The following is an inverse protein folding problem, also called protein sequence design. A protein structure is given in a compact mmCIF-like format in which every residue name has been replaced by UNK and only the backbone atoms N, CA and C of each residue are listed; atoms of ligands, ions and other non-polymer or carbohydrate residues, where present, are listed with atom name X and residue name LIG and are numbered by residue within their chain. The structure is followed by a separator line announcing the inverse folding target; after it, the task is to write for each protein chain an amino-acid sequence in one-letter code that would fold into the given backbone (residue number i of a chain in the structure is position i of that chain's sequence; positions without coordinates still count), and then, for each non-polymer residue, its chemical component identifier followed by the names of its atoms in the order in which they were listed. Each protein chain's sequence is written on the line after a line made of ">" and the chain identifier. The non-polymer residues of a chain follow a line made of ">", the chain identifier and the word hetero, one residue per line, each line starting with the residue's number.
data_IF_882864761357
#
_entry.id   IF_882864761357
#
_cell.length_a   1.000
_cell.length_b   1.000
_cell.length_c   1.000
_cell.angle_alpha   90.00
_cell.angle_beta   90.00
_cell.angle_gamma   90.00
#
_symmetry.space_group_name_H-M   'P 1'
#
loop_
_entity.id
_entity.type
_entity.pdbx_description
1 polymer ?
#
# COMPACT_ATOMS: atom_id res chain seq x y z
N UNK A 1 -27.75 -19.46 12.98
CA UNK A 1 -28.05 -21.21 13.15
C UNK A 1 -27.42 -21.51 14.88
N UNK A 2 -28.36 -21.92 16.05
CA UNK A 2 -28.25 -22.59 16.71
C UNK A 2 -27.24 -23.60 16.50
N UNK A 3 -26.13 -24.07 17.51
CA UNK A 3 -25.44 -25.03 17.46
C UNK A 3 -26.41 -26.18 17.69
N UNK A 4 -27.37 -26.38 18.93
CA UNK A 4 -28.31 -27.57 19.37
C UNK A 4 -29.03 -27.59 18.30
N UNK A 5 -29.19 -27.48 16.54
CA UNK A 5 -29.75 -27.45 15.88
C UNK A 5 -28.98 -28.51 14.66
N UNK A 6 -28.11 -28.36 14.77
CA UNK A 6 -26.98 -29.22 14.10
C UNK A 6 -26.65 -30.40 14.05
N UNK A 7 -26.63 -31.04 12.76
CA UNK A 7 -26.35 -32.58 12.56
C UNK A 7 -24.76 -32.68 12.80
N UNK A 8 -24.36 -33.90 13.98
CA UNK A 8 -23.24 -33.83 14.33
C UNK A 8 -21.74 -34.09 12.76
N UNK A 9 -22.79 -34.12 11.61
CA UNK A 9 -21.98 -34.22 9.96
C UNK A 9 -21.69 -32.32 10.01
N UNK A 10 -22.55 -31.72 10.37
CA UNK A 10 -22.70 -30.13 10.13
C UNK A 10 -21.89 -29.20 10.83
N UNK A 11 -21.83 -29.92 12.44
CA UNK A 11 -20.90 -29.44 13.60
C UNK A 11 -19.37 -29.81 12.66
N UNK A 12 -19.25 -30.96 12.86
CA UNK A 12 -17.89 -31.16 12.60
C UNK A 12 -17.28 -30.96 10.66
N UNK A 13 -18.21 -30.39 10.12
CA UNK A 13 -18.08 -29.66 9.06
C UNK A 13 -18.08 -27.90 9.68
N UNK A 14 -18.59 -27.47 10.23
CA UNK A 14 -18.21 -25.65 10.62
C UNK A 14 -16.63 -25.49 11.33
N UNK A 15 -17.05 -26.68 12.34
CA UNK A 15 -15.24 -26.49 13.14
C UNK A 15 -14.44 -26.55 12.03
N UNK A 16 -14.41 -27.81 11.18
CA UNK A 16 -13.04 -28.08 9.88
C UNK A 16 -12.64 -26.16 9.30
N UNK A 17 -14.03 -25.67 8.87
CA UNK A 17 -13.74 -24.46 8.11
C UNK A 17 -13.39 -22.95 9.06
N UNK A 18 -13.86 -23.36 10.64
CA UNK A 18 -13.51 -22.36 11.30
C UNK A 18 -12.29 -22.96 11.96
N UNK A 19 -11.49 -24.30 12.34
CA UNK A 19 -10.24 -23.96 12.16
C UNK A 19 -9.09 -23.61 11.07
N UNK A 20 -10.13 -24.01 9.70
CA UNK A 20 -8.92 -23.41 8.80
C UNK A 20 -8.57 -21.73 8.25
N UNK A 21 -10.15 -21.31 8.73
CA UNK A 21 -9.59 -19.57 9.04
C UNK A 21 -9.14 -19.25 9.95
N UNK A 22 -8.86 -19.85 11.24
CA UNK A 22 -7.81 -19.27 12.52
C UNK A 22 -6.21 -20.19 11.94
N UNK A 23 -6.28 -20.67 11.09
CA UNK A 23 -5.01 -21.13 10.43
C UNK A 23 -4.67 -19.91 9.96
N UNK A 24 -5.71 -20.30 8.66
CA UNK A 24 -5.03 -18.42 7.71
C UNK A 24 -5.05 -17.08 8.54
N UNK A 25 -5.44 -16.91 9.90
CA UNK A 25 -5.93 -15.51 10.64
C UNK A 25 -4.56 -15.66 11.08
N UNK A 26 -4.08 -16.60 12.07
CA UNK A 26 -3.08 -16.51 12.68
C UNK A 26 -1.35 -16.82 11.55
N UNK A 27 -1.56 -17.00 10.64
CA UNK A 27 -0.34 -16.78 9.31
C UNK A 27 -0.42 -14.97 8.91
N UNK A 28 -1.26 -14.91 8.90
CA UNK A 28 -1.40 -13.39 8.61
C UNK A 28 -1.10 -12.60 9.59
N UNK A 29 -1.33 -13.09 11.03
CA UNK A 29 -1.11 -11.69 12.30
C UNK A 29 0.68 -12.42 11.94
N UNK A 30 1.08 -13.53 12.52
CA UNK A 30 2.44 -14.28 12.33
C UNK A 30 3.12 -13.37 11.05
N UNK A 31 2.70 -13.20 9.75
CA UNK A 31 3.45 -12.05 9.38
C UNK A 31 3.49 -10.81 9.06
N UNK A 32 2.33 -10.40 10.09
CA UNK A 32 2.90 -9.38 10.34
C UNK A 32 3.11 -8.78 11.81
N UNK A 33 3.28 -10.05 12.54
CA UNK A 33 4.33 -10.04 14.12
C UNK A 33 6.15 -10.04 13.70
N UNK A 34 6.45 -11.13 12.41
CA UNK A 34 7.72 -11.32 12.29
C UNK A 34 8.18 -10.22 11.10
N UNK A 35 7.20 -9.68 10.79
CA UNK A 35 7.46 -8.54 10.29
C UNK A 35 6.98 -7.44 10.63
N UNK A 36 7.22 -6.59 12.40
CA UNK A 36 6.79 -5.91 12.63
C UNK A 36 7.50 -4.46 11.98
N UNK A 37 6.88 -4.29 10.49
CA UNK A 37 7.01 -3.66 9.31
C UNK A 37 5.70 -3.30 9.65
N UNK A 38 5.54 -2.11 10.63
CA UNK A 38 5.08 -0.68 10.06
C UNK A 38 5.38 -0.57 8.62
N UNK A 39 4.57 0.27 7.80
CA UNK A 39 5.16 0.66 6.48
C UNK A 39 6.12 1.65 6.32
N UNK A 40 7.54 1.44 7.25
CA UNK A 40 8.35 1.97 7.47
C UNK A 40 8.99 2.06 6.00
N UNK A 41 8.86 1.03 5.10
CA UNK A 41 9.26 1.37 3.96
C UNK A 41 8.55 2.42 3.14
N UNK A 42 7.39 2.60 2.87
CA UNK A 42 6.66 4.03 2.23
C UNK A 42 7.27 5.21 3.41
N UNK A 43 6.80 5.30 4.38
CA UNK A 43 6.95 6.48 4.80
C UNK A 43 8.42 6.78 5.14
N UNK A 44 9.47 6.06 4.89
CA UNK A 44 10.49 6.75 5.01
C UNK A 44 11.03 6.62 3.42
N UNK A 45 10.44 6.23 2.70
CA UNK A 45 10.79 6.73 1.28
C UNK A 45 10.09 7.66 1.01
N UNK A 46 8.53 8.47 1.60
CA UNK A 46 8.28 9.80 1.20
C UNK A 46 9.02 10.49 2.29
N UNK A 47 9.76 10.45 3.44
CA UNK A 47 10.41 11.11 4.28
C UNK A 47 11.65 11.29 3.05
N UNK A 48 12.49 10.78 2.90
CA UNK A 48 13.57 10.60 2.38
C UNK A 48 13.27 11.26 0.96
N UNK A 49 13.08 10.79 0.19
CA UNK A 49 12.71 10.68 -1.52
C UNK A 49 12.03 11.75 -1.80
N UNK A 50 10.34 12.13 -1.08
CA UNK A 50 9.70 12.91 -1.33
C UNK A 50 9.48 14.47 -0.58
N UNK A 51 8.79 15.63 -1.09
CA UNK A 51 8.24 16.80 -0.61
C UNK A 51 7.18 17.13 -0.35
N UNK A 52 6.63 17.02 0.44
CA UNK A 52 5.26 17.43 0.62
C UNK A 52 5.16 19.38 0.81
N UNK A 53 4.18 19.84 -0.23
CA UNK A 53 4.15 21.01 -0.30
C UNK A 53 1.91 21.31 -0.64
N UNK A 54 1.61 21.89 -0.51
CA UNK A 54 0.35 22.04 -1.03
C UNK A 54 0.23 22.51 -2.49
N UNK A 55 1.05 22.86 -3.30
CA UNK A 55 1.05 23.40 -4.88
C UNK A 55 1.82 21.95 -5.56
N UNK A 56 1.86 21.44 -4.89
CA UNK A 56 3.00 19.79 -5.68
C UNK A 56 1.75 19.14 -6.19
N UNK A 57 2.32 18.15 -7.19
CA UNK A 57 1.60 17.13 -7.54
C UNK A 57 2.51 15.88 -8.20
N UNK A 58 2.44 14.39 -8.37
CA UNK A 58 3.28 13.69 -9.01
C UNK A 58 1.96 12.98 -9.72
N UNK A 59 2.40 11.81 -10.89
CA UNK A 59 1.98 10.99 -11.57
C UNK A 59 1.73 9.31 -10.51
N UNK A 60 0.92 9.04 -10.25
CA UNK A 60 0.94 7.89 -9.00
C UNK A 60 1.61 7.03 -9.40
N UNK A 61 1.94 6.49 -10.66
CA UNK A 61 3.18 5.54 -11.65
C UNK A 61 4.34 5.98 -10.95
N UNK A 62 4.40 7.38 -11.54
CA UNK A 62 6.25 7.63 -11.68
C UNK A 62 6.55 7.90 -9.67
N UNK A 63 5.70 7.96 -8.72
CA UNK A 63 5.79 8.04 -7.62
C UNK A 63 6.07 6.70 -6.70
N UNK A 64 5.39 5.53 -7.66
CA UNK A 64 5.81 4.01 -7.00
C UNK A 64 6.56 3.11 -7.77
N UNK A 65 7.15 3.85 -8.99
CA UNK A 65 8.34 3.16 -9.79
C UNK A 65 9.43 3.76 -8.64
N UNK A 66 9.38 5.35 -8.27
CA UNK A 66 10.68 5.74 -7.44
C UNK A 66 10.60 4.70 -6.55
N UNK A 67 9.31 4.49 -5.93
CA UNK A 67 9.69 3.95 -4.54
C UNK A 67 10.07 1.82 -4.82
N UNK A 68 9.67 1.95 -6.14
CA UNK A 68 10.26 0.69 -6.00
C UNK A 68 12.20 0.29 -6.51
N UNK A 69 12.08 1.14 -7.71
CA UNK A 69 13.75 1.85 -6.89
C UNK A 69 14.47 2.13 -5.97
N UNK A 70 14.26 2.84 -4.92
CA UNK A 70 14.06 2.57 -3.35
C UNK A 70 14.32 1.61 -3.03
N UNK A 71 13.17 1.12 -2.36
CA UNK A 71 13.01 -0.69 -2.57
C UNK A 71 14.32 -1.48 -3.13
N UNK A 72 14.60 -1.42 -4.28
CA UNK A 72 16.02 -2.29 -4.71
C UNK A 72 17.12 -1.55 -4.37
N UNK A 73 17.27 -0.75 -4.26
CA UNK A 73 18.61 0.15 -3.61
C UNK A 73 18.95 -0.36 -2.17
N UNK A 74 18.07 -0.47 -1.85
CA UNK A 74 18.24 -0.76 0.32
C UNK A 74 17.08 -2.16 0.16
N UNK A 75 17.38 -2.81 -0.84
CA UNK A 75 17.23 -4.89 -0.94
C UNK A 75 16.02 -4.68 0.31
N UNK A 76 14.79 -4.06 0.02
CA UNK A 76 13.78 -4.00 0.85
C UNK A 76 12.47 -4.71 -0.13
N UNK A 77 11.79 -5.17 0.85
CA UNK A 77 10.69 -5.95 0.47
C UNK A 77 9.30 -4.71 -0.42
N UNK A 78 9.02 -4.87 -1.03
CA UNK A 78 8.59 -4.02 -2.01
C UNK A 78 6.57 -4.55 -1.77
N UNK A 79 5.69 -3.57 -1.62
CA UNK A 79 4.16 -3.76 -1.92
C UNK A 79 3.79 -3.41 -2.89
N UNK A 80 2.39 -3.86 -3.18
CA UNK A 80 1.88 -3.83 -4.12
C UNK A 80 1.54 -2.83 -4.77
N UNK A 81 0.96 -2.26 -6.03
CA UNK A 81 0.87 -1.02 -6.01
C UNK A 81 -0.62 -0.24 -5.93
N UNK A 82 -1.28 -0.80 -5.53
CA UNK A 82 -2.82 -0.96 -4.57
C UNK A 82 -2.10 -0.49 -3.51
N UNK A 83 -1.48 -1.43 -2.89
CA UNK A 83 -1.47 -0.84 -1.39
C UNK A 83 -0.68 0.23 -1.06
N UNK A 84 0.03 0.42 -2.06
CA UNK A 84 1.23 1.88 -2.08
C UNK A 84 -0.14 2.58 -2.31
N UNK A 85 -0.91 2.66 -3.36
CA UNK A 85 -1.85 3.93 -3.16
C UNK A 85 -2.83 4.07 -2.13
N UNK A 86 -2.77 3.39 -1.99
CA UNK A 86 -4.12 3.17 -0.09
C UNK A 86 -3.40 3.79 0.88
N UNK A 87 -1.99 3.21 0.72
CA UNK A 87 -1.01 3.79 1.98
C UNK A 87 -1.29 5.54 1.62
N UNK A 88 -0.74 6.01 0.69
CA UNK A 88 -0.47 7.28 0.24
C UNK A 88 -1.63 7.98 0.41
N UNK A 89 -2.97 7.21 0.18
CA UNK A 89 -4.37 8.19 0.41
C UNK A 89 -4.48 8.35 1.97
N UNK A 90 -4.03 7.17 2.91
CA UNK A 90 -4.16 7.53 4.30
C UNK A 90 -3.78 8.35 4.72
N UNK A 91 -2.14 8.64 4.52
CA UNK A 91 -1.43 9.91 4.81
C UNK A 91 -2.10 11.00 4.67
N UNK A 92 -2.76 11.38 3.63
CA UNK A 92 -3.62 12.67 3.58
C UNK A 92 -3.48 13.20 2.44
N UNK A 93 -2.82 12.59 1.21
CA UNK A 93 -2.28 13.01 -0.39
C UNK A 93 -3.57 12.57 -1.00
N UNK A 94 -4.41 13.42 -1.71
CA UNK A 94 -5.41 13.40 -2.62
C UNK A 94 -5.30 12.58 -3.84
N UNK A 95 -6.15 11.84 -4.41
CA UNK A 95 -5.78 10.83 -5.54
C UNK A 95 -6.86 11.71 -6.60
N UNK A 96 -6.83 11.81 -7.46
CA UNK A 96 -7.31 12.77 -8.73
C UNK A 96 -7.30 12.24 -9.70
N UNK A 97 -8.01 12.21 -10.89
CA UNK A 97 -7.57 12.21 -12.18
C UNK A 97 -7.11 13.20 -12.79
N UNK A 98 -6.02 13.08 -13.83
CA UNK A 98 -5.53 14.49 -14.44
C UNK A 98 -5.70 14.57 -16.09
N UNK A 99 -5.38 14.71 -16.89
CA UNK A 99 -5.31 15.05 -18.16
C UNK A 99 -4.35 13.87 -18.65
N UNK A 100 -5.03 13.08 -19.73
CA UNK A 100 -4.54 11.72 -20.67
C UNK A 100 -5.37 10.60 -19.92
N UNK A 101 -6.28 10.76 -18.45
CA UNK A 101 -7.08 9.63 -18.13
C UNK A 101 -5.35 9.20 -17.02
N UNK A 102 -4.62 10.01 -16.63
CA UNK A 102 -3.66 9.71 -15.78
C UNK A 102 -4.02 10.12 -14.49
N UNK A 103 -3.43 8.98 -13.40
CA UNK A 103 -3.65 9.75 -11.92
C UNK A 103 -2.60 10.18 -11.29
N UNK A 104 -2.90 11.43 -10.40
CA UNK A 104 -2.10 11.91 -9.97
C UNK A 104 -2.49 11.93 -8.37
N UNK A 105 -1.19 12.37 -7.35
CA UNK A 105 -1.50 12.34 -6.17
C UNK A 105 -1.12 13.99 -5.35
N UNK A 106 -2.11 14.62 -5.24
CA UNK A 106 -1.83 15.93 -4.80
C UNK A 106 -1.09 16.20 -3.37
N UNK A 107 -0.27 17.18 -3.07
CA UNK A 107 0.35 17.96 -2.02
C UNK A 107 1.83 16.84 -1.71
N UNK A 108 2.25 15.80 -2.38
CA UNK A 108 3.21 15.19 -2.75
C UNK A 108 3.75 15.21 -3.90
N UNK A 109 5.52 15.22 -4.18
CA UNK A 109 6.45 15.24 -5.16
C UNK A 109 7.52 14.79 -5.01
N UNK A 110 8.24 14.03 -5.79
CA UNK A 110 9.49 13.79 -5.62
C UNK A 110 10.67 14.82 -5.58
N UNK A 111 12.29 14.70 -4.29
CA UNK A 111 12.78 15.60 -4.11
C UNK A 111 13.54 15.77 -5.18
N UNK A 112 14.15 15.06 -6.03
CA UNK A 112 15.02 14.76 -6.85
C UNK A 112 13.77 14.57 -8.23
N UNK A 113 13.54 15.55 -8.75
CA UNK A 113 12.86 15.87 -9.83
C UNK A 113 13.22 14.75 -10.82
N UNK A 114 13.37 13.37 -10.89
CA UNK A 114 13.47 12.47 -11.51
C UNK A 114 12.73 13.04 -12.98
N UNK A 115 13.39 13.64 -13.71
CA UNK A 115 13.73 14.14 -15.09
C UNK A 115 12.39 13.81 -16.26
N UNK A 116 11.08 13.45 -15.85
CA UNK A 116 10.27 13.50 -17.22
C UNK A 116 9.07 13.90 -16.55
N UNK A 117 8.73 14.61 -15.84
CA UNK A 117 7.97 15.59 -15.50
C UNK A 117 7.84 16.68 -16.72
N UNK A 118 7.22 16.61 -17.63
CA UNK A 118 7.20 17.85 -18.79
C UNK A 118 7.40 18.93 -17.86
N UNK A 119 8.63 19.91 -18.33
CA UNK A 119 8.99 21.02 -17.68
C UNK A 119 7.79 22.08 -18.37
N UNK A 120 6.51 22.44 -17.55
CA UNK A 120 6.31 23.27 -18.03
C UNK A 120 6.66 24.84 -18.21
N UNK A 121 6.54 25.57 -19.13
CA UNK A 121 7.85 26.57 -19.41
C UNK A 121 6.27 27.42 -18.92
N UNK A 122 6.63 28.46 -18.09
CA UNK A 122 6.35 29.30 -17.84
C UNK A 122 7.39 30.49 -18.61
#
# INVERSE_FOLDING_TARGET
>A
MNLDEMSLSEKNNLYISQKREIERLKNIIRYYEEHQIDNVNVKDFCCSQCIAKYSVKVRALDLFEAYKRWCDRYKLIQISKKDFYDFIQYYGFNKRRGSKNCIYFYGITLKNGDSNAPKTNL
#
